data_IF_309315662533
#
_entry.id   IF_309315662533
#
_cell.length_a   1.000
_cell.length_b   1.000
_cell.length_c   1.000
_cell.angle_alpha   90.00
_cell.angle_beta   90.00
_cell.angle_gamma   90.00
#
_symmetry.space_group_name_H-M   'P 1'
#
loop_
_entity.id
_entity.type
_entity.pdbx_description
1 polymer ?
#
# COMPACT_ATOMS: atom_id res chain seq x y z
N UNK A 1 27.90 -18.80 -14.31
CA UNK A 1 27.26 -17.54 -14.90
C UNK A 1 25.57 -18.63 -14.99
N UNK A 2 24.61 -17.64 -13.78
CA UNK A 2 23.43 -17.77 -14.52
C UNK A 2 22.98 -16.24 -14.46
N UNK A 3 22.93 -15.48 -15.74
CA UNK A 3 21.76 -14.26 -15.78
C UNK A 3 20.43 -14.32 -15.08
N UNK A 4 20.36 -14.18 -13.92
CA UNK A 4 19.02 -14.11 -13.72
C UNK A 4 18.38 -12.98 -14.47
N UNK A 5 17.63 -12.84 -15.33
CA UNK A 5 17.17 -12.01 -15.76
C UNK A 5 15.79 -11.59 -14.53
N UNK A 6 15.91 -10.45 -13.96
CA UNK A 6 15.54 -9.94 -13.27
C UNK A 6 14.77 -8.79 -14.21
N UNK A 7 13.45 -8.96 -14.41
CA UNK A 7 12.43 -7.93 -15.16
C UNK A 7 12.26 -7.29 -14.15
N UNK A 8 12.77 -5.77 -14.13
CA UNK A 8 12.46 -4.44 -13.74
C UNK A 8 11.35 -4.06 -14.57
N UNK A 9 9.93 -4.50 -13.48
CA UNK A 9 8.84 -3.94 -13.93
C UNK A 9 8.49 -2.82 -13.54
N UNK A 10 8.51 -1.19 -14.44
CA UNK A 10 8.57 0.13 -14.07
C UNK A 10 7.96 -0.04 -12.44
N UNK A 11 8.75 0.18 -11.75
CA UNK A 11 7.87 0.30 -10.17
C UNK A 11 6.85 1.22 -9.64
N UNK A 12 5.08 0.94 -10.12
CA UNK A 12 4.74 1.92 -9.46
C UNK A 12 4.71 2.11 -7.75
N UNK A 13 4.98 4.00 -7.59
CA UNK A 13 4.89 3.78 -6.47
C UNK A 13 3.75 4.11 -5.44
N UNK A 14 3.87 4.11 -4.47
CA UNK A 14 2.76 3.97 -3.49
C UNK A 14 1.75 5.32 -3.73
N UNK A 15 2.46 6.62 -3.81
CA UNK A 15 2.11 7.59 -4.38
C UNK A 15 1.01 7.69 -5.42
N UNK A 16 1.08 7.26 -6.23
CA UNK A 16 0.71 7.08 -7.70
C UNK A 16 -0.69 6.50 -7.93
N UNK A 17 -1.19 5.60 -6.52
CA UNK A 17 -2.02 4.75 -6.52
C UNK A 17 -3.45 5.78 -6.40
N UNK A 18 -4.66 5.50 -7.03
CA UNK A 18 -5.51 5.18 -7.08
C UNK A 18 -6.09 5.88 -5.59
N UNK A 19 -6.48 6.81 -4.63
CA UNK A 19 -6.94 6.86 -3.43
C UNK A 19 -8.34 6.16 -3.32
N UNK A 20 -8.07 4.72 -3.48
CA UNK A 20 -9.04 3.54 -2.92
C UNK A 20 -8.28 2.48 -2.25
N UNK A 21 -8.93 1.59 -1.13
CA UNK A 21 -8.56 0.55 -0.45
C UNK A 21 -8.25 -0.04 -1.69
N UNK A 22 -9.01 -0.35 -2.55
CA UNK A 22 -8.78 -1.69 -3.86
C UNK A 22 -8.05 -1.48 -4.17
N UNK A 23 -7.00 -0.08 -5.16
CA UNK A 23 -6.06 -0.24 -5.23
C UNK A 23 -4.91 -0.42 -4.68
N UNK A 24 -4.86 0.13 -2.74
CA UNK A 24 -3.66 -0.11 -2.13
C UNK A 24 -3.64 -1.54 -1.71
N UNK A 25 -4.68 -2.35 -1.89
CA UNK A 25 -5.06 -3.82 -1.46
C UNK A 25 -4.02 -4.65 -2.69
N UNK A 26 -4.15 -4.14 -3.81
CA UNK A 26 -3.66 -4.79 -5.04
C UNK A 26 -1.99 -4.78 -4.92
N UNK A 27 -2.08 -3.76 -5.10
CA UNK A 27 -0.39 -3.02 -4.91
C UNK A 27 0.10 -3.85 -3.86
N UNK A 28 -0.02 -3.66 -2.24
CA UNK A 28 0.70 -4.55 -1.24
C UNK A 28 0.21 -5.90 -1.41
N UNK A 29 -0.58 -6.17 -2.30
CA UNK A 29 -0.27 -7.96 -2.64
C UNK A 29 0.31 -8.10 -3.56
N UNK A 30 1.05 -7.62 -4.48
CA UNK A 30 2.24 -7.62 -5.31
C UNK A 30 3.53 -7.60 -5.04
N UNK A 31 3.41 -6.70 -4.25
CA UNK A 31 4.49 -6.51 -3.07
C UNK A 31 4.94 -7.51 -2.44
N UNK A 32 3.95 -8.06 -1.60
CA UNK A 32 3.70 -9.16 -0.64
C UNK A 32 4.10 -10.25 -1.31
N UNK A 33 5.17 -10.92 -2.77
CA UNK A 33 5.14 -11.86 -3.39
C UNK A 33 3.39 -12.89 -3.78
N UNK A 34 2.65 -11.98 -4.03
CA UNK A 34 1.44 -12.53 -4.25
C UNK A 34 0.73 -12.83 -2.73
N UNK A 35 0.98 -12.81 -2.09
CA UNK A 35 0.49 -13.26 -0.44
C UNK A 35 -0.86 -11.83 -0.64
N UNK A 36 -2.04 -12.37 -0.13
CA UNK A 36 -3.21 -11.35 -0.08
C UNK A 36 -2.76 -10.40 1.12
N UNK A 37 -2.89 -9.27 0.73
CA UNK A 37 -2.47 -8.43 1.94
C UNK A 37 -3.98 -7.43 2.04
N UNK A 38 -5.00 -7.65 3.31
CA UNK A 38 -6.23 -7.38 3.71
C UNK A 38 -6.23 -5.93 4.63
N UNK A 39 -7.24 -5.39 4.39
CA UNK A 39 -7.47 -4.61 5.58
C UNK A 39 -8.19 -5.47 6.71
N UNK A 40 -7.52 -5.04 7.77
CA UNK A 40 -7.32 -5.37 9.56
C UNK A 40 -8.41 -5.23 10.29
N UNK A 41 -8.18 -3.19 10.20
CA UNK A 41 -9.45 -2.24 10.89
C UNK A 41 -9.37 -0.93 10.00
N UNK A 42 -10.15 -0.21 10.32
CA UNK A 42 -9.61 1.14 10.21
C UNK A 42 -10.06 2.10 11.52
N UNK A 43 -9.28 2.82 11.63
CA UNK A 43 -9.34 3.51 12.92
C UNK A 43 -9.09 5.27 12.21
N UNK A 44 -10.07 6.18 13.17
CA UNK A 44 -9.52 7.65 12.57
C UNK A 44 -8.93 8.47 13.70
N UNK A 45 -7.63 8.77 12.86
CA UNK A 45 -6.85 9.64 13.50
C UNK A 45 -7.08 11.17 14.45
N UNK A 46 -6.53 11.99 15.00
CA UNK A 46 -6.77 12.68 15.78
C UNK A 46 -6.49 14.10 14.75
N UNK A 47 -6.11 13.86 13.70
CA UNK A 47 -6.50 14.75 12.44
C UNK A 47 -7.82 14.84 11.57
N UNK A 48 -8.65 13.72 11.72
CA UNK A 48 -9.64 13.62 11.11
C UNK A 48 -9.72 12.62 9.78
N UNK A 49 -8.41 12.18 9.49
CA UNK A 49 -7.98 10.87 8.95
C UNK A 49 -7.79 9.60 8.71
N UNK A 50 -8.57 9.01 7.79
CA UNK A 50 -8.69 7.40 8.04
C UNK A 50 -7.26 6.28 8.30
N UNK A 51 -7.26 5.50 9.05
CA UNK A 51 -5.71 4.90 9.31
C UNK A 51 -6.44 3.68 8.91
N UNK A 52 -5.92 2.78 7.71
CA UNK A 52 -6.01 1.16 7.58
C UNK A 52 -5.16 0.51 8.22
N UNK A 53 -5.18 -0.16 8.73
CA UNK A 53 -4.56 -1.02 9.19
C UNK A 53 -4.43 -2.23 8.89
N UNK A 54 -2.98 -2.56 7.73
CA UNK A 54 -3.46 -3.80 6.64
C UNK A 54 -2.45 -4.98 7.46
N UNK A 55 -2.93 -6.33 6.94
CA UNK A 55 -2.00 -7.44 7.34
C UNK A 55 -1.29 -7.64 6.91
N UNK A 56 0.19 -6.70 6.49
CA UNK A 56 1.46 -6.61 6.68
C UNK A 56 1.56 -6.03 7.90
N UNK A 57 1.22 -5.28 8.94
CA UNK A 57 1.75 -5.12 9.70
C UNK A 57 1.89 -3.57 9.83
N UNK A 58 1.71 -2.80 8.40
CA UNK A 58 2.06 -1.08 8.24
C UNK A 58 0.32 -0.69 8.03
N UNK A 59 0.11 0.35 8.67
CA UNK A 59 -0.79 1.26 8.83
C UNK A 59 -0.66 2.44 7.77
N UNK A 60 -1.66 2.59 7.06
CA UNK A 60 -1.61 3.52 5.62
C UNK A 60 -2.79 4.54 5.68
N UNK A 61 -2.42 5.59 5.50
CA UNK A 61 -3.52 6.65 5.02
C UNK A 61 -3.83 7.67 4.01
N UNK A 62 -4.89 8.33 3.71
CA UNK A 62 -4.76 8.81 2.57
C UNK A 62 -3.86 10.75 2.80
N UNK A 63 -3.43 11.09 2.27
CA UNK A 63 -2.66 12.70 3.00
C UNK A 63 -3.38 13.53 1.94
N UNK A 64 -3.38 15.05 2.41
CA UNK A 64 -3.92 16.13 1.83
C UNK A 64 -4.19 15.99 0.15
N UNK A 65 -2.82 15.53 -0.34
CA UNK A 65 -2.78 15.57 -1.91
C UNK A 65 -3.32 14.34 -2.40
N UNK A 66 -3.77 13.27 -2.11
CA UNK A 66 -4.85 12.47 -2.34
C UNK A 66 -3.71 11.03 -2.66
N UNK A 67 -2.88 10.93 -1.97
CA UNK A 67 -1.71 10.02 -2.39
C UNK A 67 -1.68 9.27 -0.84
N UNK A 68 -1.08 7.92 -1.16
CA UNK A 68 -0.91 6.91 0.14
C UNK A 68 0.10 7.49 0.43
N UNK A 69 0.35 6.86 1.59
CA UNK A 69 1.31 7.15 2.99
C UNK A 69 1.20 6.21 3.58
N UNK A 70 2.41 5.90 4.74
CA UNK A 70 2.67 4.95 5.72
C UNK A 70 2.66 6.08 7.33
N UNK A 71 1.89 5.58 8.08
CA UNK A 71 1.92 6.07 9.39
C UNK A 71 2.95 5.49 9.80
N UNK A 72 4.21 6.38 10.59
CA UNK A 72 5.49 5.41 11.19
C UNK A 72 5.18 5.72 12.12
#
# INVERSE_FOLDING_TARGET
MSQAFVKEEDAQWLSDLQPTLTALIYYLTRENNSIRVYEMKATTRKDGKTLHHMSNGLPYFVNDDRQWEIDW
#
